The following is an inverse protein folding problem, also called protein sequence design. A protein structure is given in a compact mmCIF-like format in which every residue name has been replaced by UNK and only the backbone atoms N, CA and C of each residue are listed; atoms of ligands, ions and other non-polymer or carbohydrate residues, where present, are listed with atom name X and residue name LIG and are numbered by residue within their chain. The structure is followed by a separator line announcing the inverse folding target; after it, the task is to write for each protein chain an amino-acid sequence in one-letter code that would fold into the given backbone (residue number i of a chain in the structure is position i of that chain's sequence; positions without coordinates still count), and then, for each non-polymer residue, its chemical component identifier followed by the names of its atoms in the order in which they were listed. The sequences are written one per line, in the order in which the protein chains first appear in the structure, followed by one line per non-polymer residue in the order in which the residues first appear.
data_IF_011356560238
#
_entry.id   IF_011356560238
#
_cell.length_a   1.000
_cell.length_b   1.000
_cell.length_c   1.000
_cell.angle_alpha   90.00
_cell.angle_beta   90.00
_cell.angle_gamma   90.00
#
_symmetry.space_group_name_H-M   'P 1'
#
loop_
_entity.id
_entity.type
_entity.pdbx_description
1 polymer ?
#
# COMPACT_ATOMS: atom_id res chain seq x y z
N UNK A 1 -82.42 7.68 22.06
CA UNK A 1 -82.41 9.16 21.38
C UNK A 1 -81.40 9.96 22.07
N UNK A 2 -80.28 10.47 21.37
CA UNK A 2 -79.84 12.08 21.10
C UNK A 2 -79.27 12.36 22.36
N UNK A 3 -78.11 13.00 22.66
CA UNK A 3 -77.05 13.60 22.39
C UNK A 3 -75.70 13.41 22.96
N UNK A 4 -74.57 13.66 22.31
CA UNK A 4 -73.28 14.41 22.12
C UNK A 4 -72.57 14.29 23.42
N UNK A 5 -71.32 14.14 23.45
CA UNK A 5 -70.47 15.00 23.60
C UNK A 5 -69.14 14.82 22.95
N UNK A 6 -68.96 16.12 22.64
CA UNK A 6 -67.29 16.32 21.57
C UNK A 6 -66.59 16.85 22.49
N UNK A 7 -65.48 16.68 21.90
CA UNK A 7 -64.06 16.92 21.97
C UNK A 7 -63.04 16.29 22.71
N UNK A 8 -62.19 15.74 21.55
CA UNK A 8 -61.14 16.33 20.85
C UNK A 8 -59.98 16.40 22.07
N UNK A 9 -59.06 15.99 21.89
CA UNK A 9 -57.97 16.05 21.22
C UNK A 9 -56.46 14.91 21.50
N UNK A 10 -55.79 14.79 20.38
CA UNK A 10 -54.44 13.95 20.63
C UNK A 10 -54.63 12.99 20.62
N UNK A 11 -54.58 11.96 19.10
CA UNK A 11 -53.46 10.92 19.14
C UNK A 11 -51.74 11.83 18.83
N UNK A 12 -51.04 11.56 19.45
CA UNK A 12 -49.89 10.95 18.88
C UNK A 12 -48.73 9.87 19.69
N UNK A 13 -49.18 8.91 18.98
CA UNK A 13 -48.33 8.07 18.46
C UNK A 13 -47.05 7.51 19.14
N UNK A 14 -46.89 6.21 19.76
CA UNK A 14 -46.52 5.02 19.56
C UNK A 14 -45.22 5.41 18.68
N UNK A 15 -44.33 5.56 18.89
CA UNK A 15 -42.67 5.70 18.02
C UNK A 15 -41.46 4.86 19.04
N UNK A 16 -41.37 3.65 18.87
CA UNK A 16 -40.21 3.04 19.26
C UNK A 16 -39.15 3.71 18.49
N UNK A 17 -38.33 4.49 19.12
CA UNK A 17 -37.41 5.41 18.42
C UNK A 17 -36.32 3.81 18.72
N UNK A 18 -35.80 4.01 17.39
CA UNK A 18 -34.31 2.48 16.89
C UNK A 18 -33.25 3.47 17.48
N UNK A 19 -32.92 2.72 19.06
CA UNK A 19 -31.57 2.75 19.65
C UNK A 19 -30.63 2.35 19.11
N UNK A 20 -29.91 3.02 18.94
CA UNK A 20 -28.37 3.06 18.13
C UNK A 20 -27.24 2.06 18.42
N UNK A 21 -28.49 0.81 17.60
CA UNK A 21 -27.39 -0.77 17.98
C UNK A 21 -25.96 -0.69 16.77
N UNK A 22 -25.96 -0.06 15.79
CA UNK A 22 -24.70 -0.18 14.75
C UNK A 22 -23.77 0.59 15.23
N UNK A 23 -23.63 1.03 16.66
CA UNK A 23 -22.39 1.70 16.92
C UNK A 23 -21.70 0.87 17.82
N UNK A 24 -22.84 0.37 18.49
CA UNK A 24 -21.85 -1.01 19.64
C UNK A 24 -21.53 -2.11 19.22
N UNK A 25 -22.34 -2.66 17.79
CA UNK A 25 -21.84 -3.68 17.21
C UNK A 25 -20.71 -3.92 16.33
N UNK A 26 -20.33 -2.18 15.92
CA UNK A 26 -19.51 -2.02 15.18
C UNK A 26 -17.72 -1.92 16.20
N UNK A 27 -18.22 -1.21 17.20
CA UNK A 27 -17.46 -0.83 18.39
C UNK A 27 -16.63 -2.25 18.67
N UNK A 28 -18.06 -3.60 19.12
CA UNK A 28 -17.92 -4.56 19.62
C UNK A 28 -16.79 -5.72 18.52
N UNK A 29 -17.23 -5.43 16.96
CA UNK A 29 -16.50 -6.44 16.19
C UNK A 29 -15.09 -5.51 16.13
N UNK A 30 -15.08 -4.44 16.11
CA UNK A 30 -13.46 -3.26 16.51
C UNK A 30 -12.91 -3.99 18.06
N UNK A 31 -13.68 -4.46 18.77
CA UNK A 31 -13.14 -4.51 19.88
C UNK A 31 -12.49 -6.13 19.75
N UNK A 32 -13.18 -6.74 19.59
CA UNK A 32 -12.77 -8.60 19.23
C UNK A 32 -11.92 -8.60 18.10
N UNK A 33 -12.13 -7.93 17.22
CA UNK A 33 -10.94 -8.20 16.22
C UNK A 33 -9.05 -7.38 16.94
N UNK A 34 -9.30 -6.31 17.55
CA UNK A 34 -8.30 -5.83 18.47
C UNK A 34 -7.70 -6.73 19.84
N UNK A 35 -8.67 -7.39 19.76
CA UNK A 35 -8.24 -8.47 21.10
C UNK A 35 -7.56 -9.53 20.71
N UNK A 36 -7.94 -10.43 19.50
CA UNK A 36 -7.91 -11.32 18.88
C UNK A 36 -6.43 -10.63 18.03
N UNK A 37 -5.96 -9.96 17.32
CA UNK A 37 -5.30 -9.67 16.70
C UNK A 37 -3.94 -9.28 17.88
N UNK A 38 -3.90 -8.65 18.71
CA UNK A 38 -2.77 -8.88 19.60
C UNK A 38 -2.69 -9.99 20.37
N UNK A 39 -3.65 -10.99 20.43
CA UNK A 39 -3.59 -12.62 20.79
C UNK A 39 -2.67 -13.09 19.69
N UNK A 40 -3.02 -13.03 18.38
CA UNK A 40 -2.70 -13.47 17.34
C UNK A 40 -0.82 -12.69 17.11
N UNK A 41 -0.53 -11.87 17.33
CA UNK A 41 0.67 -11.27 16.98
C UNK A 41 1.53 -11.41 18.43
N UNK A 42 1.13 -11.35 19.92
CA UNK A 42 2.00 -12.12 20.52
C UNK A 42 2.22 -13.68 20.31
N UNK A 43 1.63 -14.75 19.65
CA UNK A 43 1.79 -15.55 19.11
C UNK A 43 3.09 -15.62 18.31
N UNK A 44 2.82 -14.37 16.94
CA UNK A 44 4.22 -14.38 15.99
C UNK A 44 5.11 -14.03 16.49
N UNK A 45 5.20 -13.15 17.50
CA UNK A 45 5.81 -12.40 18.46
C UNK A 45 7.18 -13.54 19.16
N UNK A 46 6.23 -14.51 19.81
CA UNK A 46 6.79 -15.89 20.55
C UNK A 46 7.81 -16.23 19.57
N UNK A 47 6.95 -16.71 18.38
CA UNK A 47 7.89 -17.61 17.45
C UNK A 47 9.28 -17.21 16.96
N UNK A 48 8.74 -15.31 16.10
CA UNK A 48 9.99 -15.23 15.91
C UNK A 48 10.69 -14.43 17.06
N UNK A 49 10.76 -13.90 18.20
CA UNK A 49 11.93 -14.34 19.80
C UNK A 49 12.38 -15.83 19.65
N UNK A 50 11.77 -16.88 19.63
CA UNK A 50 12.47 -17.99 19.94
C UNK A 50 12.91 -18.42 18.50
N UNK A 51 13.14 -18.32 17.47
CA UNK A 51 13.76 -18.41 16.35
C UNK A 51 14.72 -17.50 15.86
N UNK A 52 14.91 -16.44 16.98
CA UNK A 52 16.31 -15.40 17.15
C UNK A 52 16.87 -16.40 18.30
N UNK A 53 16.51 -17.25 19.02
CA UNK A 53 17.22 -17.33 20.09
C UNK A 53 18.31 -18.33 20.36
N UNK A 54 17.25 -19.56 19.35
CA UNK A 54 17.56 -20.95 19.67
C UNK A 54 17.82 -20.89 17.82
N UNK A 55 18.66 -21.55 17.57
CA UNK A 55 20.01 -21.67 16.35
C UNK A 55 19.58 -23.13 15.41
N UNK A 56 19.11 -24.29 16.55
CA UNK A 56 18.30 -25.59 16.33
C UNK A 56 17.18 -25.23 15.86
N UNK A 57 15.91 -24.69 16.78
CA UNK A 57 15.11 -24.03 15.86
C UNK A 57 14.95 -23.64 14.72
N UNK A 58 15.81 -22.10 14.33
CA UNK A 58 15.99 -21.56 13.09
C UNK A 58 16.35 -22.48 12.01
N UNK A 59 17.41 -23.61 11.98
CA UNK A 59 17.51 -24.26 11.22
C UNK A 59 16.69 -25.66 11.42
N UNK A 60 15.51 -26.50 11.94
CA UNK A 60 14.62 -27.01 11.59
C UNK A 60 13.75 -26.24 11.30
N UNK A 61 12.99 -24.91 11.60
CA UNK A 61 12.35 -23.95 10.75
C UNK A 61 12.80 -23.59 9.16
N UNK A 62 13.67 -23.49 8.80
CA UNK A 62 14.94 -23.13 7.75
C UNK A 62 15.04 -24.50 7.01
N UNK A 63 14.91 -25.93 7.67
CA UNK A 63 15.06 -27.06 6.82
C UNK A 63 13.32 -27.83 6.45
N UNK A 64 12.31 -27.25 7.54
CA UNK A 64 10.96 -27.24 6.86
C UNK A 64 10.58 -26.51 6.12
N UNK A 65 10.93 -25.26 6.32
CA UNK A 65 9.79 -24.29 5.34
C UNK A 65 10.84 -23.74 4.04
N UNK A 66 12.00 -24.33 4.10
CA UNK A 66 12.85 -23.69 2.67
C UNK A 66 13.49 -22.11 3.26
N UNK A 67 12.99 -21.25 3.93
CA UNK A 67 13.22 -20.15 4.37
C UNK A 67 13.18 -19.88 6.10
N UNK A 68 13.67 -19.20 6.33
CA UNK A 68 14.01 -18.61 7.87
C UNK A 68 12.98 -17.59 8.04
N UNK A 69 11.75 -17.33 8.89
CA UNK A 69 11.05 -16.42 9.23
C UNK A 69 11.62 -15.01 9.06
N UNK A 70 11.18 -14.08 8.31
CA UNK A 70 11.63 -12.67 8.73
C UNK A 70 11.31 -12.09 10.17
N UNK A 71 12.54 -11.70 10.20
CA UNK A 71 12.29 -10.94 11.93
C UNK A 71 11.65 -9.86 11.99
N UNK A 72 10.50 -9.21 12.73
CA UNK A 72 10.64 -7.80 12.61
C UNK A 72 11.34 -6.89 13.13
N UNK A 73 11.60 -5.85 12.82
CA UNK A 73 12.61 -4.59 13.19
C UNK A 73 12.07 -3.44 13.98
N UNK A 74 12.15 -3.24 15.10
CA UNK A 74 11.09 -2.36 15.68
C UNK A 74 11.44 -0.94 14.94
N UNK A 75 12.79 -0.12 14.50
CA UNK A 75 12.75 0.62 13.92
C UNK A 75 12.75 0.73 12.18
N UNK A 76 12.05 -0.03 11.71
CA UNK A 76 11.46 -0.31 10.65
C UNK A 76 10.49 -0.34 10.25
N UNK A 77 9.05 1.07 10.54
CA UNK A 77 7.72 0.80 9.94
C UNK A 77 6.97 -0.54 9.41
N UNK A 78 8.21 -0.48 8.39
CA UNK A 78 7.41 -1.69 7.49
C UNK A 78 7.55 -3.15 7.50
N UNK A 79 9.26 -3.48 8.56
CA UNK A 79 9.41 -4.94 8.89
C UNK A 79 8.44 -5.94 9.49
N UNK A 80 7.45 -4.96 10.53
CA UNK A 80 6.67 -6.28 10.70
C UNK A 80 5.36 -6.84 9.85
N UNK A 81 5.00 -5.75 8.88
CA UNK A 81 3.77 -5.98 7.96
C UNK A 81 4.94 -7.15 6.74
N UNK A 82 5.97 -6.86 6.47
CA UNK A 82 6.66 -8.02 6.18
C UNK A 82 7.06 -9.29 6.55
N UNK A 83 7.59 -9.30 7.80
CA UNK A 83 6.56 -10.39 8.81
C UNK A 83 5.63 -10.92 8.60
N UNK A 84 4.71 -10.45 9.16
CA UNK A 84 3.19 -11.01 8.91
C UNK A 84 2.27 -11.32 7.42
N UNK A 85 3.33 -11.08 6.29
CA UNK A 85 2.94 -11.48 4.69
C UNK A 85 3.62 -12.71 5.07
N UNK A 86 5.07 -13.10 4.86
CA UNK A 86 5.61 -14.21 5.08
C UNK A 86 5.10 -15.16 5.71
N UNK A 87 5.07 -14.85 7.28
CA UNK A 87 3.99 -15.40 8.08
C UNK A 87 2.72 -16.35 7.80
N UNK A 88 2.02 -15.33 6.67
CA UNK A 88 0.55 -15.91 5.98
C UNK A 88 0.88 -16.56 5.22
N UNK A 89 1.83 -16.44 4.41
CA UNK A 89 2.36 -17.22 3.05
C UNK A 89 2.70 -18.89 3.29
N UNK A 90 3.64 -18.64 4.38
CA UNK A 90 3.49 -20.26 5.56
C UNK A 90 2.54 -21.11 5.65
N UNK A 91 1.74 -20.36 6.67
CA UNK A 91 0.40 -21.03 7.32
C UNK A 91 -0.89 -21.13 6.44
N UNK A 92 -0.43 -20.07 4.97
CA UNK A 92 -1.55 -20.98 3.86
C UNK A 92 -0.87 -22.13 3.33
N UNK A 93 0.36 -22.22 2.71
CA UNK A 93 1.07 -23.11 2.52
C UNK A 93 1.80 -24.52 2.96
N UNK A 94 2.20 -24.69 4.72
CA UNK A 94 2.80 -25.64 5.14
C UNK A 94 1.96 -25.48 6.62
N UNK A 95 0.70 -25.22 6.96
CA UNK A 95 0.02 -25.12 8.10
C UNK A 95 0.48 -26.28 9.01
N UNK A 96 0.23 -27.70 8.78
CA UNK A 96 0.74 -28.47 9.99
C UNK A 96 2.22 -28.50 9.79
N UNK A 97 3.07 -28.22 8.97
CA UNK A 97 4.52 -28.27 9.70
C UNK A 97 4.43 -26.91 10.88
N UNK A 98 4.52 -26.10 10.97
CA UNK A 98 4.21 -24.63 11.81
C UNK A 98 3.17 -25.50 13.08
N UNK A 99 2.41 -26.39 12.72
CA UNK A 99 1.82 -27.01 14.14
C UNK A 99 2.61 -27.32 14.97
N UNK A 100 3.33 -28.27 13.99
CA UNK A 100 4.45 -29.25 14.66
C UNK A 100 5.32 -28.58 15.33
N UNK A 101 5.99 -27.91 14.54
CA UNK A 101 6.97 -27.07 15.55
C UNK A 101 6.81 -26.40 16.64
N UNK A 102 5.56 -26.14 16.76
CA UNK A 102 5.08 -25.32 17.49
C UNK A 102 4.92 -25.88 18.78
N UNK A 103 4.40 -27.07 18.69
CA UNK A 103 3.98 -27.94 20.23
C UNK A 103 5.25 -28.14 20.18
N UNK A 104 6.29 -29.38 19.37
CA UNK A 104 7.71 -29.13 19.92
C UNK A 104 8.20 -28.16 20.58
N UNK A 105 8.15 -26.74 20.39
CA UNK A 105 8.59 -25.69 20.61
C UNK A 105 7.49 -24.98 22.13
N UNK A 106 6.91 -26.07 22.49
CA UNK A 106 6.10 -25.82 23.64
C UNK A 106 5.45 -24.37 23.80
N UNK A 107 4.65 -24.19 22.15
CA UNK A 107 4.43 -22.53 21.52
C UNK A 107 2.59 -22.91 21.97
N UNK A 108 1.62 -22.17 22.26
CA UNK A 108 0.64 -22.31 22.00
C UNK A 108 0.06 -22.48 20.32
N UNK A 109 -0.87 -23.64 19.25
CA UNK A 109 -0.17 -22.97 18.00
C UNK A 109 -1.60 -21.98 17.76
N UNK A 110 -1.40 -21.52 16.44
CA UNK A 110 -2.23 -20.76 15.93
C UNK A 110 -3.64 -21.51 15.31
N UNK A 111 -4.57 -20.76 16.28
CA UNK A 111 -5.97 -21.07 15.83
C UNK A 111 -6.24 -21.17 14.51
N UNK A 112 -7.58 -21.55 14.20
CA UNK A 112 -7.97 -20.87 12.65
C UNK A 112 -8.66 -19.45 13.45
N UNK A 113 -8.86 -18.78 14.07
CA UNK A 113 -9.55 -17.59 14.38
C UNK A 113 -8.17 -16.33 14.01
N UNK A 114 -7.03 -16.90 14.49
CA UNK A 114 -5.64 -16.44 14.22
C UNK A 114 -5.37 -16.26 12.73
N UNK A 115 -5.43 -17.49 12.24
CA UNK A 115 -4.91 -17.30 10.85
C UNK A 115 -6.24 -16.46 9.77
N UNK A 116 -7.27 -16.25 10.44
CA UNK A 116 -8.45 -15.93 9.72
C UNK A 116 -8.22 -14.30 9.94
N UNK A 117 -7.54 -13.71 10.84
CA UNK A 117 -7.73 -12.48 11.42
C UNK A 117 -5.94 -11.81 10.43
N UNK A 118 -5.14 -12.62 10.64
CA UNK A 118 -4.06 -12.46 9.66
C UNK A 118 -4.14 -12.43 8.75
N UNK A 119 -4.91 -13.26 7.79
CA UNK A 119 -5.03 -13.23 6.58
C UNK A 119 -5.89 -11.63 6.04
N UNK A 120 -7.03 -11.11 6.72
CA UNK A 120 -7.58 -9.71 6.77
C UNK A 120 -6.99 -8.93 7.17
N UNK A 121 -6.22 -8.76 8.09
CA UNK A 121 -4.81 -7.68 8.10
C UNK A 121 -4.19 -7.27 7.28
N UNK A 122 -3.59 -8.61 6.66
CA UNK A 122 -2.47 -8.56 5.11
C UNK A 122 -3.16 -7.97 3.77
N UNK A 123 -4.72 -8.31 3.87
CA UNK A 123 -5.23 -7.66 3.25
C UNK A 123 -5.94 -6.22 3.42
N UNK A 124 -6.08 -6.01 4.49
CA UNK A 124 -6.48 -4.56 5.34
C UNK A 124 -4.95 -3.83 4.82
N UNK A 125 -4.06 -3.94 5.57
CA UNK A 125 -2.85 -3.62 5.69
C UNK A 125 -1.65 -3.20 3.92
N UNK A 126 -2.62 -3.78 2.60
CA UNK A 126 -2.74 -3.48 1.63
C UNK A 126 -2.99 -2.29 1.38
N UNK A 127 -2.43 -0.93 1.60
CA UNK A 127 -2.95 0.49 1.17
C UNK A 127 -3.61 0.28 -0.42
N UNK A 128 -3.92 -0.60 -1.01
CA UNK A 128 -4.05 -0.16 -2.22
C UNK A 128 -4.84 0.68 -2.59
N UNK A 129 -6.17 0.56 -1.82
CA UNK A 129 -7.15 1.92 -2.17
C UNK A 129 -6.84 3.21 -2.12
N UNK A 130 -5.45 3.51 -1.53
CA UNK A 130 -5.09 4.71 -0.87
C UNK A 130 -4.11 4.57 -2.05
N UNK A 131 -3.47 3.48 -2.36
CA UNK A 131 -2.18 4.09 -3.25
C UNK A 131 -2.82 4.31 -4.71
N UNK A 132 -3.67 3.34 -5.03
CA UNK A 132 -4.22 3.68 -6.39
C UNK A 132 -5.36 5.05 -6.43
N UNK A 133 -5.87 5.66 -5.63
CA UNK A 133 -6.42 6.54 -5.40
C UNK A 133 -5.07 8.09 -5.48
N UNK A 134 -4.64 7.64 -4.58
CA UNK A 134 -3.35 8.50 -5.20
C UNK A 134 -2.22 8.65 -6.33
N UNK A 135 -2.31 7.72 -6.62
CA UNK A 135 -2.15 7.39 -8.33
C UNK A 135 -2.88 7.69 -9.53
N UNK A 136 -4.44 7.39 -8.93
CA UNK A 136 -5.54 7.93 -9.89
C UNK A 136 -5.65 9.54 -9.62
N UNK A 137 -5.25 10.11 -8.79
CA UNK A 137 -5.10 11.51 -8.33
C UNK A 137 -4.07 12.10 -9.13
N UNK A 138 -2.96 11.64 -9.15
CA UNK A 138 -1.54 12.02 -9.89
C UNK A 138 -1.96 12.04 -11.11
N UNK A 139 -2.04 10.88 -11.50
CA UNK A 139 -2.48 10.61 -13.35
C UNK A 139 -3.75 11.94 -13.61
N UNK A 140 -4.88 11.95 -12.79
CA UNK A 140 -5.90 12.51 -13.24
C UNK A 140 -5.73 14.53 -13.42
N UNK A 141 -4.40 14.91 -12.35
CA UNK A 141 -4.01 16.34 -12.46
C UNK A 141 -3.26 16.25 -13.46
N UNK A 142 -1.99 15.67 -13.62
CA UNK A 142 -0.91 15.46 -14.52
C UNK A 142 -0.50 14.96 -15.52
N UNK A 143 -1.83 14.11 -15.75
CA UNK A 143 -1.27 13.78 -17.30
C UNK A 143 -0.97 14.43 -18.20
N UNK A 144 -1.96 15.18 -18.89
CA UNK A 144 -1.66 16.59 -19.29
C UNK A 144 -0.35 17.08 -19.92
N UNK A 145 0.06 17.63 -18.69
CA UNK A 145 1.45 17.49 -18.37
C UNK A 145 2.70 17.04 -18.57
N UNK A 146 2.34 15.54 -18.05
CA UNK A 146 3.36 14.28 -18.94
C UNK A 146 3.18 14.04 -20.38
N UNK A 147 2.32 14.68 -21.41
CA UNK A 147 2.38 14.18 -22.61
C UNK A 147 2.86 15.41 -23.39
N UNK A 148 2.66 16.52 -22.74
CA UNK A 148 3.06 17.61 -23.51
C UNK A 148 4.50 17.92 -23.66
N UNK A 149 4.96 18.53 -25.05
CA UNK A 149 6.16 18.42 -25.15
C UNK A 149 6.85 18.85 -24.90
N UNK A 150 6.30 20.63 -24.28
CA UNK A 150 6.96 21.50 -24.00
C UNK A 150 7.25 20.90 -22.18
N UNK A 151 6.55 20.51 -21.82
CA UNK A 151 6.83 20.25 -20.30
C UNK A 151 7.98 19.23 -20.63
N UNK A 152 7.77 18.06 -21.28
CA UNK A 152 8.96 17.14 -21.16
C UNK A 152 10.13 17.12 -21.47
N UNK A 153 10.24 18.90 -22.88
CA UNK A 153 11.75 18.88 -22.33
C UNK A 153 12.19 20.31 -21.58
N UNK A 154 11.15 20.84 -21.00
CA UNK A 154 11.89 21.51 -19.80
C UNK A 154 12.45 20.72 -18.73
N UNK A 155 11.83 19.75 -18.50
CA UNK A 155 12.00 18.91 -17.40
C UNK A 155 13.55 18.01 -17.39
N UNK A 156 13.60 17.68 -19.34
CA UNK A 156 14.68 17.42 -19.55
C UNK A 156 16.29 17.92 -19.74
N UNK A 157 15.67 19.61 -19.71
CA UNK A 157 16.93 20.50 -20.03
C UNK A 157 17.32 20.80 -18.24
N UNK A 158 16.26 20.44 -17.51
CA UNK A 158 16.72 20.93 -15.92
C UNK A 158 17.62 20.14 -15.28
N UNK A 159 18.71 20.65 -14.51
CA UNK A 159 19.73 20.46 -14.26
C UNK A 159 19.78 19.26 -13.06
N UNK A 160 18.92 19.37 -12.61
CA UNK A 160 18.41 18.39 -11.52
C UNK A 160 17.42 17.22 -12.09
N UNK A 161 16.79 16.99 -13.52
CA UNK A 161 16.45 16.36 -13.77
C UNK A 161 17.12 15.37 -14.79
N UNK A 162 17.09 14.08 -14.71
CA UNK A 162 18.00 13.03 -15.37
C UNK A 162 17.09 12.29 -15.99
N UNK A 163 17.44 12.00 -17.06
CA UNK A 163 16.31 11.08 -17.99
C UNK A 163 16.79 9.51 -17.66
N UNK A 164 17.53 9.12 -16.56
CA UNK A 164 18.36 7.82 -16.33
C UNK A 164 16.82 7.30 -15.91
N UNK A 165 15.64 7.96 -15.02
CA UNK A 165 14.74 7.42 -14.68
C UNK A 165 13.41 6.67 -15.43
N UNK A 166 13.45 8.13 -16.70
CA UNK A 166 12.36 7.50 -17.90
C UNK A 166 13.05 6.46 -18.39
N UNK A 167 14.52 6.38 -19.05
CA UNK A 167 14.79 5.01 -19.62
C UNK A 167 15.17 3.83 -18.64
N UNK A 168 14.74 3.93 -17.34
CA UNK A 168 14.42 2.21 -16.48
C UNK A 168 12.96 1.89 -16.70
N UNK A 169 12.22 2.84 -16.48
CA UNK A 169 10.75 2.87 -16.22
C UNK A 169 9.91 2.90 -17.76
N UNK A 170 10.10 3.69 -18.80
CA UNK A 170 9.51 4.06 -19.95
C UNK A 170 10.19 4.41 -20.89
N UNK A 171 11.02 3.01 -20.98
CA UNK A 171 12.28 3.40 -22.49
C UNK A 171 11.62 4.05 -23.61
N UNK A 172 10.97 3.63 -24.02
CA UNK A 172 9.60 3.89 -25.50
C UNK A 172 9.55 5.45 -25.33
N UNK A 173 9.25 6.15 -24.07
CA UNK A 173 9.37 7.69 -23.99
C UNK A 173 10.18 8.27 -24.10
N UNK A 174 11.36 7.90 -23.59
CA UNK A 174 12.65 8.43 -23.04
C UNK A 174 13.63 8.46 -24.52
N UNK A 175 13.16 7.35 -25.51
CA UNK A 175 13.91 7.40 -27.17
C UNK A 175 13.10 8.64 -27.78
N UNK A 176 12.18 8.89 -27.06
CA UNK A 176 10.83 9.38 -28.26
C UNK A 176 11.69 11.05 -27.44
N UNK A 177 11.63 11.71 -26.66
CA UNK A 177 11.97 12.76 -25.68
C UNK A 177 13.42 13.13 -26.27
N UNK A 178 14.26 11.89 -25.96
CA UNK A 178 15.88 12.29 -26.16
C UNK A 178 15.85 12.57 -28.17
N UNK A 179 15.01 12.25 -28.69
CA UNK A 179 15.15 12.59 -30.04
C UNK A 179 14.72 14.07 -30.00
N UNK A 180 13.51 14.17 -29.45
CA UNK A 180 12.83 15.59 -29.66
C UNK A 180 14.05 16.59 -29.30
N UNK A 181 15.01 16.31 -28.34
CA UNK A 181 15.84 16.96 -27.45
C UNK A 181 17.05 17.25 -28.70
N UNK A 182 17.79 16.24 -29.09
CA UNK A 182 18.41 15.98 -30.08
C UNK A 182 18.44 17.01 -31.40
N UNK A 183 17.06 17.19 -31.55
CA UNK A 183 16.26 17.91 -32.59
C UNK A 183 16.39 19.21 -32.15
N UNK A 184 16.15 19.70 -30.76
CA UNK A 184 15.53 20.85 -30.70
C UNK A 184 17.14 21.60 -30.40
N UNK A 185 18.26 20.88 -30.19
CA UNK A 185 19.41 21.77 -29.77
C UNK A 185 20.09 21.98 -31.09
N UNK A 186 20.04 20.80 -31.90
CA UNK A 186 20.31 20.85 -33.64
C UNK A 186 19.69 22.24 -34.18
N UNK A 187 18.12 22.71 -34.39
CA UNK A 187 18.26 23.35 -34.57
C UNK A 187 17.85 25.25 -34.25
N UNK A 188 18.63 24.71 -32.82
CA UNK A 188 19.17 25.90 -32.22
C UNK A 188 20.59 26.34 -32.39
N UNK A 189 21.42 25.29 -32.89
CA UNK A 189 22.72 25.60 -33.47
C UNK A 189 22.78 26.11 -34.73
N UNK A 190 21.88 25.66 -35.68
CA UNK A 190 21.63 26.19 -36.88
C UNK A 190 21.37 27.62 -36.93
N UNK A 191 20.45 27.89 -36.37
CA UNK A 191 19.85 29.51 -35.77
C UNK A 191 20.73 30.25 -35.85
N UNK A 192 21.58 29.87 -35.05
CA UNK A 192 22.86 30.95 -34.37
C UNK A 192 23.82 30.61 -35.35
N UNK A 193 24.21 29.76 -36.23
CA UNK A 193 24.72 29.65 -37.56
C UNK A 193 24.42 30.88 -38.34
N UNK A 194 23.05 30.96 -39.04
CA UNK A 194 22.60 31.49 -39.75
C UNK A 194 22.81 33.24 -39.22
N UNK A 195 22.76 33.33 -38.02
CA UNK A 195 22.60 34.54 -37.69
C UNK A 195 24.28 35.26 -37.50
N UNK A 196 24.75 34.61 -37.27
CA UNK A 196 26.58 35.02 -37.44
C UNK A 196 26.83 35.49 -38.82
N UNK A 197 26.31 34.45 -39.47
CA UNK A 197 26.09 34.50 -41.08
C UNK A 197 25.65 35.93 -41.81
N UNK A 198 24.55 36.21 -41.00
CA UNK A 198 24.10 37.76 -41.62
C UNK A 198 24.76 39.06 -40.91
N UNK A 199 25.09 38.85 -39.92
CA UNK A 199 26.09 40.07 -39.04
C UNK A 199 27.48 40.17 -39.78
N UNK A 200 28.18 39.19 -40.58
CA UNK A 200 29.69 39.41 -41.19
C UNK A 200 29.16 39.76 -42.94
N UNK A 201 27.63 40.20 -43.38
CA UNK A 201 27.85 40.53 -44.68
C UNK A 201 26.77 41.75 -44.36
N UNK A 202 26.86 42.31 -43.33
CA UNK A 202 26.35 44.06 -42.73
C UNK A 202 27.75 44.81 -42.38
N UNK A 203 28.87 44.11 -42.77
CA UNK A 203 30.05 45.34 -42.42
C UNK A 203 30.82 45.32 -43.61
N UNK A 204 30.59 44.97 -44.48
CA UNK A 204 31.15 45.32 -45.73
C UNK A 204 30.48 45.73 -46.81
#
# INVERSE_FOLDING_TARGET
MLASNTNEDDTLENRDFPVHTRSKDAALKTSIFKTSYRAAMAKARATWNLQSRNTVVSDSIKSELGKKLFLPNTRRWKSTYDALVVLNTILETKRPAIHRDMIEMNLPPFNDQNVAIMKEYVKMHRCAPLANALLSGIKKRFERFMEDEVCQLAAAFHSKFRLVWLQKYENRKFSIVRKLIEAKVENALIKEREAIGKDNISIS
#
